data_IF_701797199989
#
_entry.id   IF_701797199989
#
_cell.length_a   1.000
_cell.length_b   1.000
_cell.length_c   1.000
_cell.angle_alpha   90.00
_cell.angle_beta   90.00
_cell.angle_gamma   90.00
#
_symmetry.space_group_name_H-M   'P 1'
#
loop_
_entity.id
_entity.type
_entity.pdbx_description
1 polymer ?
#
# COMPACT_ATOMS: atom_id res chain seq x y z
N UNK A 1 25.29 14.93 10.54
CA UNK A 1 24.49 14.61 9.16
C UNK A 1 22.85 14.52 9.65
N UNK A 2 22.39 15.45 8.79
CA UNK A 2 20.94 16.35 8.74
C UNK A 2 20.24 16.45 7.23
N UNK A 3 21.04 15.96 6.62
CA UNK A 3 20.76 15.40 4.81
C UNK A 3 20.06 14.57 4.45
N UNK A 4 19.40 13.15 5.09
CA UNK A 4 19.24 12.30 4.77
C UNK A 4 17.30 12.31 3.95
N UNK A 5 16.62 13.15 4.68
CA UNK A 5 15.41 13.28 4.71
C UNK A 5 14.82 14.02 3.62
N UNK A 6 15.80 14.72 2.67
CA UNK A 6 15.38 15.65 1.48
C UNK A 6 15.26 14.93 0.00
N UNK A 7 15.75 13.30 0.27
CA UNK A 7 16.17 12.25 -1.05
C UNK A 7 15.53 11.86 -1.14
N UNK A 8 14.08 11.71 -0.01
CA UNK A 8 12.80 10.66 -0.39
C UNK A 8 11.51 11.41 -0.96
N UNK A 9 11.60 12.22 -1.66
CA UNK A 9 9.71 13.03 -1.85
C UNK A 9 10.30 13.84 -2.57
N UNK A 10 10.22 13.78 -4.09
CA UNK A 10 9.90 14.53 -5.09
C UNK A 10 8.71 15.11 -5.78
N UNK A 11 8.65 16.07 -5.60
CA UNK A 11 6.98 17.22 -5.96
C UNK A 11 7.56 17.20 -7.24
N UNK A 12 6.45 16.82 -8.15
CA UNK A 12 6.85 16.88 -9.70
C UNK A 12 5.69 18.05 -9.91
N UNK A 13 5.89 18.97 -10.80
CA UNK A 13 5.13 19.60 -11.24
C UNK A 13 3.13 19.29 -11.51
N UNK A 14 1.89 19.58 -11.38
CA UNK A 14 1.14 19.21 -11.14
C UNK A 14 0.02 18.51 -10.26
N UNK A 15 0.80 18.24 -8.74
CA UNK A 15 0.30 17.78 -7.52
C UNK A 15 0.15 16.08 -8.03
N UNK A 16 1.87 15.79 -8.61
CA UNK A 16 2.55 14.58 -8.97
C UNK A 16 3.44 14.53 -7.86
N UNK A 17 3.45 13.48 -7.50
CA UNK A 17 4.34 13.09 -6.23
C UNK A 17 5.22 11.90 -6.82
N UNK A 18 6.47 11.54 -6.21
CA UNK A 18 6.97 10.24 -5.76
C UNK A 18 8.05 9.94 -4.58
N UNK A 19 7.70 8.70 -3.98
CA UNK A 19 8.98 8.89 -3.25
C UNK A 19 9.74 6.97 -3.33
N UNK A 20 11.02 7.42 -2.75
CA UNK A 20 11.47 5.63 -3.40
C UNK A 20 12.00 4.95 -1.74
N UNK A 21 11.23 4.41 -1.31
CA UNK A 21 11.39 4.02 0.09
C UNK A 21 12.28 2.32 0.07
N UNK A 22 13.06 2.81 1.22
CA UNK A 22 13.69 1.07 1.69
C UNK A 22 12.22 -0.05 1.82
N UNK A 23 12.56 -1.03 1.78
CA UNK A 23 12.06 -2.35 2.10
C UNK A 23 12.13 -2.72 4.34
N UNK A 24 11.73 -1.06 4.60
CA UNK A 24 11.66 -1.12 6.02
C UNK A 24 9.92 -0.47 6.30
N UNK A 25 9.71 -1.10 7.59
CA UNK A 25 8.46 -0.55 8.21
C UNK A 25 8.52 1.05 8.57
N UNK A 26 9.66 1.26 8.81
CA UNK A 26 9.65 2.99 9.11
C UNK A 26 9.02 3.96 7.99
N UNK A 27 9.31 3.08 6.89
CA UNK A 27 8.93 3.83 5.56
C UNK A 27 6.93 4.21 5.59
N UNK A 28 6.55 3.04 5.70
CA UNK A 28 5.15 3.66 5.87
C UNK A 28 5.06 4.95 6.84
N UNK A 29 5.60 4.93 8.04
CA UNK A 29 5.12 6.49 8.75
C UNK A 29 5.59 7.43 7.75
N UNK A 30 7.08 6.88 6.86
CA UNK A 30 7.20 8.62 6.16
C UNK A 30 6.82 8.48 5.06
N UNK A 31 5.89 7.66 4.38
CA UNK A 31 5.08 7.25 3.49
C UNK A 31 3.71 8.21 3.84
N UNK A 32 3.15 7.81 4.68
CA UNK A 32 2.15 8.37 5.57
C UNK A 32 1.91 9.95 5.98
N UNK A 33 2.86 10.54 6.22
CA UNK A 33 3.42 11.57 6.72
C UNK A 33 3.44 12.93 5.47
N UNK A 34 3.64 12.22 4.58
CA UNK A 34 4.22 12.89 3.27
C UNK A 34 2.36 12.67 2.72
N UNK A 35 2.07 11.58 2.15
CA UNK A 35 0.33 11.34 1.75
C UNK A 35 -0.37 12.47 2.84
N UNK A 36 -0.48 12.87 4.05
CA UNK A 36 -1.17 13.57 4.91
C UNK A 36 -1.22 15.01 4.52
N UNK A 37 0.26 15.16 4.00
CA UNK A 37 0.58 16.78 3.99
C UNK A 37 -0.21 17.09 2.31
N UNK A 38 0.09 16.19 1.28
CA UNK A 38 -0.37 16.45 -0.12
C UNK A 38 -1.72 16.41 -0.16
N UNK A 39 -2.59 15.37 0.77
CA UNK A 39 -4.02 15.27 0.66
C UNK A 39 -4.83 16.62 1.16
N UNK A 40 -3.93 17.04 2.51
CA UNK A 40 -4.89 18.54 3.20
C UNK A 40 -4.32 19.70 2.14
N UNK A 41 -3.29 19.75 1.66
CA UNK A 41 -2.92 21.03 0.33
C UNK A 41 -3.93 21.20 -0.82
N UNK A 42 -4.57 20.22 -0.81
CA UNK A 42 -5.60 19.71 -2.05
C UNK A 42 -6.69 19.30 -1.41
N UNK A 43 -6.98 20.25 -0.10
CA UNK A 43 -8.38 19.98 0.45
C UNK A 43 -9.26 18.39 0.19
N UNK A 44 -8.76 17.30 1.01
CA UNK A 44 -9.43 16.51 1.11
C UNK A 44 -9.88 16.52 2.41
N UNK A 45 -10.95 16.04 2.63
CA UNK A 45 -11.76 16.05 4.02
C UNK A 45 -10.72 14.70 4.89
N UNK A 46 -10.88 15.28 6.34
CA UNK A 46 -9.97 14.93 7.59
C UNK A 46 -10.52 12.91 7.13
N UNK A 47 -12.30 12.54 7.23
CA UNK A 47 -12.15 11.07 7.09
C UNK A 47 -11.97 10.68 5.37
N UNK A 48 -11.75 10.94 4.34
CA UNK A 48 -11.00 10.92 3.21
C UNK A 48 -9.26 10.30 3.47
N UNK A 49 -8.66 11.39 3.89
CA UNK A 49 -7.23 11.28 4.20
C UNK A 49 -7.16 10.27 5.26
N UNK A 50 -7.82 9.84 6.37
CA UNK A 50 -7.67 8.58 6.81
C UNK A 50 -7.98 7.41 6.12
N UNK A 51 -9.01 7.29 4.96
CA UNK A 51 -9.11 6.09 4.52
C UNK A 51 -8.01 5.99 3.56
N UNK A 52 -7.65 6.92 2.78
CA UNK A 52 -6.68 6.62 1.82
C UNK A 52 -5.09 6.29 2.59
N UNK A 53 -4.83 6.81 3.53
CA UNK A 53 -4.04 6.31 4.76
C UNK A 53 -3.60 5.21 4.73
N UNK A 54 -5.02 5.02 5.05
CA UNK A 54 -5.10 3.29 6.11
C UNK A 54 -4.78 2.08 4.23
N UNK A 55 -5.58 2.86 3.39
CA UNK A 55 -5.13 1.61 2.11
C UNK A 55 -3.73 1.90 1.82
N UNK A 56 -3.02 3.27 2.01
CA UNK A 56 -1.47 2.28 1.55
C UNK A 56 -0.81 2.29 2.39
N UNK A 57 -1.15 2.66 3.92
CA UNK A 57 0.14 1.63 4.75
C UNK A 57 -0.42 0.10 4.52
N UNK A 58 -1.76 -0.38 4.13
CA UNK A 58 -1.60 -1.85 4.11
C UNK A 58 -0.90 -2.01 3.04
N UNK A 59 -1.03 -1.48 1.58
CA UNK A 59 -0.36 -1.56 0.25
C UNK A 59 1.21 -1.54 0.24
N UNK A 60 1.28 -0.94 1.19
CA UNK A 60 3.05 -0.47 1.45
C UNK A 60 3.64 -1.72 2.21
N UNK A 61 2.68 -1.99 3.40
CA UNK A 61 3.35 -3.04 4.33
C UNK A 61 3.15 -4.79 3.69
N UNK A 62 2.45 -4.76 2.95
CA UNK A 62 2.10 -5.86 1.96
C UNK A 62 3.63 -5.73 1.09
N UNK A 63 3.84 -4.86 0.23
CA UNK A 63 5.00 -4.67 -0.56
C UNK A 63 6.43 -4.43 0.07
N UNK A 64 6.37 -4.33 1.43
CA UNK A 64 7.80 -4.56 2.25
C UNK A 64 7.97 -6.47 2.09
N UNK A 65 6.72 -6.91 2.86
CA UNK A 65 6.31 -8.37 2.86
C UNK A 65 6.71 -9.19 1.81
N UNK A 66 6.45 -8.65 0.94
CA UNK A 66 6.66 -9.71 -0.55
C UNK A 66 8.30 -9.38 -1.21
N UNK A 67 8.66 -7.81 -0.86
CA UNK A 67 10.58 -7.90 -1.19
C UNK A 67 11.50 -8.83 0.29
N UNK A 68 10.69 -8.71 1.48
CA UNK A 68 11.88 -9.33 2.47
C UNK A 68 11.45 -10.92 1.91
N UNK A 69 10.14 -11.49 1.54
CA UNK A 69 10.26 -12.68 1.25
C UNK A 69 10.62 -13.38 0.55
N UNK A 70 10.99 -12.61 -0.72
CA UNK A 70 11.68 -13.13 -2.02
C UNK A 70 13.10 -12.80 -2.11
N UNK A 71 13.68 -11.54 -0.27
CA UNK A 71 14.81 -11.30 -0.47
C UNK A 71 15.38 -10.45 -1.24
N UNK A 72 14.77 -9.77 -1.83
CA UNK A 72 14.93 -8.25 -2.66
C UNK A 72 15.37 -7.03 -1.84
N UNK A 73 16.16 -6.46 -2.28
CA UNK A 73 17.29 -5.41 -1.10
C UNK A 73 16.65 -4.36 -2.41
N UNK A 74 15.77 -4.46 -3.21
CA UNK A 74 15.23 -3.05 -4.14
C UNK A 74 14.33 -2.33 -3.68
N UNK A 75 14.31 -0.59 -3.54
CA UNK A 75 13.71 0.27 -3.28
C UNK A 75 12.30 -0.06 -3.52
N UNK A 76 11.15 0.12 -3.17
CA UNK A 76 9.65 0.42 -3.36
C UNK A 76 9.59 2.05 -3.74
N UNK A 77 8.79 1.55 -5.13
CA UNK A 77 8.47 3.23 -5.68
C UNK A 77 6.95 3.29 -5.31
N UNK A 78 6.71 4.61 -4.47
CA UNK A 78 5.59 5.11 -4.14
C UNK A 78 5.43 6.39 -5.13
N UNK A 79 4.78 6.03 -6.14
CA UNK A 79 3.91 7.62 -7.34
C UNK A 79 2.56 7.71 -6.27
N UNK A 80 2.80 9.14 -6.60
CA UNK A 80 0.63 9.54 -6.24
C UNK A 80 0.45 10.96 -7.11
N UNK A 81 -0.98 10.76 -7.44
CA UNK A 81 -1.09 12.17 -8.41
C UNK A 81 -2.61 12.50 -7.65
N UNK A 82 -2.43 14.24 -7.53
CA UNK A 82 -3.66 14.54 -7.06
C UNK A 82 -4.24 15.37 -8.35
N UNK A 83 -5.28 15.09 -8.36
CA UNK A 83 -6.09 15.87 -10.01
C UNK A 83 -7.73 15.74 -9.75
N UNK A 84 -7.98 17.70 -9.85
CA UNK A 84 -9.32 17.44 -9.81
C UNK A 84 -10.07 16.55 -8.98
N UNK A 85 -9.68 16.60 -7.65
CA UNK A 85 -9.90 15.96 -6.23
C UNK A 85 -10.24 14.72 -6.29
N UNK A 86 -9.47 13.68 -7.09
CA UNK A 86 -9.25 12.45 -7.52
C UNK A 86 -7.42 12.25 -6.92
N UNK A 87 -7.56 10.97 -6.21
CA UNK A 87 -6.38 10.72 -5.56
C UNK A 87 -6.42 9.33 -7.00
N UNK A 88 -4.84 9.34 -6.85
CA UNK A 88 -4.12 7.97 -7.83
C UNK A 88 -3.00 7.37 -7.43
N UNK A 89 -2.15 6.56 -6.58
CA UNK A 89 -1.23 6.04 -6.10
C UNK A 89 -1.21 4.55 -6.79
N UNK A 90 0.25 4.75 -7.23
CA UNK A 90 1.04 3.33 -7.69
C UNK A 90 2.35 3.01 -6.56
N UNK A 91 2.10 1.94 -6.08
CA UNK A 91 3.43 1.24 -5.16
C UNK A 91 4.32 0.09 -6.19
N UNK A 92 5.02 0.55 -6.45
CA UNK A 92 5.46 -0.68 -7.18
C UNK A 92 6.96 -1.21 -6.12
N UNK A 93 6.82 -2.63 -5.86
CA UNK A 93 7.79 -3.70 -5.76
C UNK A 93 8.59 -4.81 -6.01
N UNK A 94 9.42 -5.58 -5.75
CA UNK A 94 9.91 -5.79 -6.50
C UNK A 94 10.27 -7.45 -5.76
N UNK A 95 9.12 -7.57 -5.39
CA UNK A 95 9.05 -9.07 -4.41
C UNK A 95 7.84 -10.33 -5.32
N UNK A 96 7.72 -10.94 -4.90
CA UNK A 96 7.78 -12.36 -5.71
C UNK A 96 6.37 -12.33 -6.25
N UNK A 97 5.40 -11.00 -6.34
CA UNK A 97 3.91 -10.97 -6.27
C UNK A 97 2.72 -11.48 -5.82
N UNK A 98 2.11 -11.23 -5.72
CA UNK A 98 0.14 -12.08 -5.11
C UNK A 98 0.11 -12.97 -6.20
N UNK A 99 0.16 -13.92 -5.71
CA UNK A 99 -0.24 -15.38 -6.88
C UNK A 99 -1.52 -15.33 -6.57
N UNK A 100 -2.20 -16.20 -7.48
CA UNK A 100 -4.07 -16.19 -8.03
C UNK A 100 -4.36 -17.19 -6.30
N UNK A 101 -4.16 -18.33 -5.94
CA UNK A 101 -4.24 -18.79 -4.63
C UNK A 101 -4.75 -18.06 -3.61
N UNK A 102 -3.64 -17.05 -3.39
CA UNK A 102 -3.76 -15.92 -2.42
C UNK A 102 -5.12 -14.94 -2.23
N UNK A 103 -5.63 -14.82 -3.51
CA UNK A 103 -6.45 -13.71 -3.91
C UNK A 103 -8.17 -14.29 -4.22
N UNK A 104 -8.16 -15.85 -4.52
CA UNK A 104 -9.71 -16.83 -4.64
C UNK A 104 -9.98 -16.58 -3.04
N UNK A 105 -9.00 -16.47 -1.66
CA UNK A 105 -9.66 -16.80 -0.45
C UNK A 105 -10.07 -15.77 -0.20
N UNK A 106 -10.61 -14.78 -0.10
CA UNK A 106 -11.24 -13.31 0.17
C UNK A 106 -12.36 -13.61 -0.16
N UNK A 107 -13.20 -13.64 0.70
CA UNK A 107 -14.74 -13.43 0.81
C UNK A 107 -14.98 -11.89 0.23
N UNK A 108 -16.00 -11.87 -1.13
CA UNK A 108 -16.35 -11.05 -1.99
C UNK A 108 -16.95 -10.00 -1.21
N UNK A 109 -18.13 -10.21 0.09
CA UNK A 109 -18.94 -9.43 0.35
C UNK A 109 -18.93 -9.18 2.18
N UNK A 110 -17.90 -8.36 2.06
CA UNK A 110 -18.33 -7.54 3.50
C UNK A 110 -17.76 -6.20 3.21
N UNK A 111 -19.04 -5.40 2.43
CA UNK A 111 -18.91 -3.84 3.01
C UNK A 111 -18.37 -4.03 4.28
N UNK A 112 -17.57 -3.49 4.62
CA UNK A 112 -17.62 -3.21 6.27
C UNK A 112 -18.25 -1.67 6.35
N UNK A 113 -19.59 -2.37 6.98
CA UNK A 113 -20.66 -1.32 7.37
C UNK A 113 -20.38 -0.23 8.70
N UNK A 114 -19.42 -0.89 9.17
CA UNK A 114 -18.85 -0.51 10.52
C UNK A 114 -17.40 -0.48 11.14
N UNK A 115 -16.68 0.50 11.39
CA UNK A 115 -15.17 0.26 11.13
C UNK A 115 -14.69 -0.28 12.81
N UNK A 116 -15.56 0.08 13.76
CA UNK A 116 -15.66 -1.02 14.93
C UNK A 116 -15.65 -1.84 15.07
N UNK A 117 -16.65 -2.64 14.28
CA UNK A 117 -16.37 -4.44 14.55
C UNK A 117 -15.79 -4.87 13.86
N UNK A 118 -15.36 -4.08 12.59
CA UNK A 118 -13.69 -4.49 12.04
C UNK A 118 -12.39 -4.61 12.85
N UNK A 119 -12.13 -3.42 13.90
CA UNK A 119 -11.27 -3.18 14.36
C UNK A 119 -11.29 -4.56 15.47
N UNK A 120 -12.19 -4.84 15.80
CA UNK A 120 -12.77 -5.87 17.04
C UNK A 120 -12.08 -7.46 16.71
N UNK A 121 -12.82 -7.51 15.47
CA UNK A 121 -12.38 -9.00 14.69
C UNK A 121 -11.00 -9.26 14.46
N UNK A 122 -10.02 -7.84 13.81
CA UNK A 122 -8.64 -7.42 13.87
C UNK A 122 -8.00 -7.96 15.27
N UNK A 123 -8.38 -7.10 16.15
CA UNK A 123 -8.06 -7.74 17.72
C UNK A 123 -7.95 -9.30 17.80
N UNK A 124 -9.35 -9.83 17.73
CA UNK A 124 -9.66 -11.32 17.85
C UNK A 124 -8.32 -11.93 17.10
N UNK A 125 -8.24 -12.02 16.07
CA UNK A 125 -7.68 -12.95 14.77
C UNK A 125 -5.88 -12.40 15.12
N UNK A 126 -5.65 -11.35 15.63
CA UNK A 126 -4.65 -10.95 16.09
C UNK A 126 -3.60 -11.35 17.38
N UNK A 127 -4.60 -12.40 17.97
CA UNK A 127 -4.26 -13.32 18.86
C UNK A 127 -3.59 -14.87 18.61
N UNK A 128 -3.80 -14.88 17.04
CA UNK A 128 -3.37 -16.52 16.54
C UNK A 128 -2.01 -15.91 15.58
N UNK A 129 -1.16 -16.37 16.10
CA UNK A 129 0.51 -17.14 15.33
C UNK A 129 0.71 -15.98 14.59
N UNK A 130 2.38 -15.15 15.00
CA UNK A 130 2.86 -14.26 14.27
C UNK A 130 3.51 -15.28 13.41
N UNK A 131 3.53 -15.12 11.85
CA UNK A 131 4.97 -15.77 11.55
C UNK A 131 6.07 -14.99 10.02
N UNK A 132 5.77 -13.64 10.13
CA UNK A 132 6.59 -13.01 9.07
C UNK A 132 7.56 -12.10 10.07
N UNK A 133 8.78 -11.87 9.71
CA UNK A 133 9.68 -10.87 10.62
C UNK A 133 9.76 -9.99 9.41
N UNK A 134 9.30 -8.47 9.86
CA UNK A 134 9.70 -7.68 8.86
C UNK A 134 10.96 -6.46 9.50
N UNK A 135 11.62 -5.53 8.62
CA UNK A 135 12.74 -4.99 9.25
C UNK A 135 11.88 -3.74 9.88
N UNK A 136 12.35 -3.17 10.66
CA UNK A 136 11.78 -1.43 11.54
C UNK A 136 13.12 -1.34 12.02
N UNK A 137 13.60 -0.14 11.32
CA UNK A 137 15.28 0.72 11.65
C UNK A 137 16.50 -0.52 11.73
N UNK A 138 16.17 -1.39 10.64
CA UNK A 138 17.15 -2.40 10.53
C UNK A 138 17.38 -3.21 11.36
N UNK A 139 16.18 -3.20 12.17
CA UNK A 139 15.93 -4.76 13.33
C UNK A 139 14.81 -5.36 12.81
N UNK A 140 14.94 -6.80 12.70
CA UNK A 140 13.69 -7.48 12.43
C UNK A 140 13.12 -7.50 13.51
N UNK A 141 11.54 -7.25 13.28
CA UNK A 141 10.68 -7.28 14.28
C UNK A 141 9.19 -8.49 14.08
N UNK A 142 8.95 -9.14 14.95
CA UNK A 142 7.61 -9.89 14.76
C UNK A 142 6.43 -9.11 13.95
N UNK A 143 5.70 -9.36 12.65
CA UNK A 143 5.10 -8.46 12.09
C UNK A 143 3.82 -9.49 11.62
N UNK A 144 2.60 -9.41 11.99
CA UNK A 144 1.31 -9.65 12.35
C UNK A 144 0.91 -9.59 10.92
N UNK A 145 1.03 -10.58 9.98
CA UNK A 145 -0.36 -10.27 8.82
C UNK A 145 -1.33 -10.95 9.24
N UNK A 146 -2.11 -9.85 8.99
CA UNK A 146 -3.81 -10.25 9.19
C UNK A 146 -4.66 -11.02 8.13
N UNK A 147 -3.59 -10.58 6.59
CA UNK A 147 -4.09 -11.73 5.77
C UNK A 147 -5.35 -10.87 4.98
N UNK A 148 -5.95 -9.29 5.38
CA UNK A 148 -7.04 -8.65 5.39
C UNK A 148 -6.63 -7.32 4.65
N UNK A 149 -5.38 -6.77 4.18
CA UNK A 149 -4.75 -5.76 4.14
C UNK A 149 -5.18 -5.82 2.79
N UNK A 150 -6.03 -6.46 1.83
CA UNK A 150 -6.39 -6.28 0.43
C UNK A 150 -8.06 -6.45 0.33
N UNK A 151 -8.78 -6.75 1.40
CA UNK A 151 -10.06 -6.41 1.58
C UNK A 151 -9.97 -5.06 2.50
N UNK A 152 -9.21 -4.58 2.94
CA UNK A 152 -9.55 -3.17 3.82
C UNK A 152 -9.18 -2.07 2.44
N UNK A 153 -8.16 -2.20 1.43
CA UNK A 153 -7.75 -1.66 0.46
C UNK A 153 -9.46 -1.58 -0.33
N UNK A 154 -9.66 -2.86 -1.10
CA UNK A 154 -11.35 -3.03 -2.07
C UNK A 154 -12.48 -2.04 -0.88
N UNK A 155 -12.16 -2.01 0.55
CA UNK A 155 -13.16 -1.21 1.12
C UNK A 155 -13.12 0.55 1.36
N UNK A 156 -12.22 0.75 1.01
CA UNK A 156 -11.69 2.55 1.28
C UNK A 156 -11.13 2.74 0.05
N UNK A 157 -11.15 2.37 -0.92
CA UNK A 157 -10.73 2.79 -2.47
C UNK A 157 -11.97 2.75 -3.34
N UNK A 158 -12.05 3.46 -4.04
CA UNK A 158 -12.88 3.09 -5.52
C UNK A 158 -12.36 2.84 -6.47
N UNK A 159 -11.04 2.54 -6.77
CA UNK A 159 -10.12 1.77 -7.48
C UNK A 159 -9.03 0.54 -6.59
N UNK A 160 -8.86 -0.53 -7.28
CA UNK A 160 -8.08 -1.40 -6.63
C UNK A 160 -7.51 -2.18 -7.62
N UNK A 161 -6.14 -2.08 -8.51
CA UNK A 161 -5.64 -2.90 -9.32
C UNK A 161 -4.51 -3.15 -8.80
N UNK A 162 -4.24 -5.10 -9.20
CA UNK A 162 -2.56 -5.43 -8.90
C UNK A 162 -2.46 -5.79 -10.39
N UNK A 163 -1.34 -5.15 -10.91
CA UNK A 163 -0.18 -5.56 -12.15
C UNK A 163 0.73 -6.41 -11.90
N UNK A 164 1.53 -7.11 -12.82
CA UNK A 164 2.74 -7.57 -12.02
C UNK A 164 3.97 -6.88 -13.33
N UNK A 165 5.11 -5.98 -12.69
CA UNK A 165 5.83 -6.53 -13.47
C UNK A 165 6.66 -7.75 -14.34
N UNK A 166 7.14 -7.93 -15.14
CA UNK A 166 7.98 -9.26 -15.46
C UNK A 166 9.22 -8.84 -16.21
N UNK A 167 9.55 -10.24 -16.52
CA UNK A 167 11.22 -10.06 -17.24
C UNK A 167 11.00 -9.09 -18.61
N UNK A 168 11.84 -8.37 -19.35
CA UNK A 168 11.88 -7.68 -20.18
C UNK A 168 10.92 -6.58 -20.43
N UNK A 169 10.50 -6.32 -19.29
CA UNK A 169 10.01 -4.87 -19.34
C UNK A 169 8.07 -5.23 -19.71
N UNK A 170 7.99 -6.21 -19.50
CA UNK A 170 6.61 -6.73 -20.06
C UNK A 170 5.42 -6.21 -18.36
N UNK A 171 4.13 -5.55 -19.08
CA UNK A 171 3.45 -5.57 -17.68
C UNK A 171 2.22 -6.55 -17.94
N UNK A 172 1.91 -7.11 -16.94
CA UNK A 172 0.71 -8.63 -16.81
C UNK A 172 -0.27 -8.02 -16.12
N UNK A 173 -1.40 -8.37 -16.22
CA UNK A 173 -2.52 -8.62 -15.62
C UNK A 173 -2.66 -9.73 -14.46
N UNK A 174 -2.39 -11.12 -15.08
CA UNK A 174 -2.01 -12.49 -14.74
C UNK A 174 -1.54 -12.87 -13.75
N UNK A 175 -1.89 -13.12 -12.64
CA UNK A 175 -1.07 -13.49 -11.13
C UNK A 175 -0.59 -15.08 -11.34
N UNK A 176 -0.44 -15.60 -12.38
CA UNK A 176 0.42 -16.84 -12.66
C UNK A 176 1.22 -16.91 -14.06
N UNK A 177 1.35 -15.41 -14.10
CA UNK A 177 2.47 -15.45 -15.28
C UNK A 177 4.08 -15.55 -14.17
N UNK A 178 4.60 -16.49 -15.38
CA UNK A 178 6.01 -17.44 -15.03
C UNK A 178 6.74 -16.54 -14.62
N UNK A 179 7.34 -15.28 -14.86
CA UNK A 179 8.52 -14.81 -14.77
C UNK A 179 8.14 -13.42 -14.06
N UNK A 180 7.38 -13.09 -13.19
CA UNK A 180 7.08 -11.78 -12.55
C UNK A 180 8.57 -11.82 -11.19
N UNK A 181 8.58 -10.28 -11.23
CA UNK A 181 9.65 -10.09 -11.03
C UNK A 181 8.99 -8.40 -9.90
N UNK A 182 8.05 -8.56 -9.56
CA UNK A 182 7.15 -7.80 -8.51
C UNK A 182 5.98 -7.75 -9.10
N UNK A 183 5.10 -6.60 -8.28
CA UNK A 183 3.70 -6.04 -8.44
C UNK A 183 3.36 -4.44 -8.09
N UNK A 184 3.22 -4.00 -9.05
CA UNK A 184 2.40 -2.55 -8.97
C UNK A 184 0.68 -2.57 -8.52
N UNK A 185 0.72 -2.15 -7.25
CA UNK A 185 -0.61 -1.84 -6.99
C UNK A 185 -1.26 -0.46 -7.59
N UNK A 186 -2.03 -0.36 -7.48
CA UNK A 186 -2.61 0.95 -7.70
C UNK A 186 -3.84 1.27 -7.14
N UNK A 187 -3.97 2.45 -6.52
CA UNK A 187 -5.33 2.76 -5.68
C UNK A 187 -5.74 4.11 -6.23
N UNK A 188 -7.38 3.99 -6.57
CA UNK A 188 -7.71 5.04 -6.68
C UNK A 188 -8.86 5.47 -5.58
N UNK A 189 -8.89 6.76 -5.46
CA UNK A 189 -9.99 7.96 -4.63
C UNK A 189 -10.38 8.88 -5.31
N UNK A 190 -12.23 9.19 -5.32
CA UNK A 190 -12.25 9.90 -5.62
C UNK A 190 -13.24 10.83 -4.71
N UNK A 191 -12.87 12.41 -4.27
CA UNK A 191 -13.18 12.74 -3.13
C UNK A 191 -14.74 13.38 -3.56
N UNK A 192 -15.27 13.12 -4.75
CA UNK A 192 -16.80 13.52 -5.07
C UNK A 192 -17.61 12.74 -4.68
N UNK A 193 -16.97 11.22 -4.26
CA UNK A 193 -18.30 10.35 -4.50
C UNK A 193 -18.56 9.98 -3.18
N UNK A 194 -17.28 10.75 -1.98
CA UNK A 194 -17.91 10.55 -0.32
C UNK A 194 -18.35 11.80 0.46
N UNK A 195 -19.40 12.34 -0.51
CA UNK A 195 -20.02 14.00 -0.05
C UNK A 195 -20.51 13.56 0.47
N UNK A 196 -21.27 13.34 1.92
CA UNK A 196 -21.79 13.11 2.77
C UNK A 196 -22.09 13.92 3.61
#
# INVERSE_FOLDING_TARGET
>A
MRDSKKLLLAKHNEGSYVMFLPTDLTSVGELRIALRSSLLENFFSGKAVMDIELAADEALTNSISANVTSGSDEMIICRWKIKDRKFTMWIMDYGSGLKSQKSESLPSDIRITNLDEYLDRIRQHQKKKCETLLPRKGVRIPHRNVGRGLQIIRSLMDTFKITYHCGEGQISSNPDEINIQGSIIELGFDSSKHLV
#
